data_IF_942638245119
#
_entry.id   IF_942638245119
#
_cell.length_a   1.000
_cell.length_b   1.000
_cell.length_c   1.000
_cell.angle_alpha   90.00
_cell.angle_beta   90.00
_cell.angle_gamma   90.00
#
_symmetry.space_group_name_H-M   'P 1'
#
loop_
_entity.id
_entity.type
_entity.pdbx_description
1 polymer ?
#
# COMPACT_ATOMS: atom_id res chain seq x y z
N UNK A 1 -9.09 -10.16 8.07
CA UNK A 1 -10.03 -10.91 7.24
C UNK A 1 -11.16 -9.90 6.35
N UNK A 2 -11.90 -10.54 5.89
CA UNK A 2 -12.97 -9.78 4.82
C UNK A 2 -14.25 -10.32 5.29
N UNK A 3 -15.25 -9.03 5.82
CA UNK A 3 -16.26 -8.94 6.07
C UNK A 3 -17.67 -9.17 5.37
N UNK A 4 -17.88 -10.15 4.33
CA UNK A 4 -18.22 -10.83 3.30
C UNK A 4 -18.93 -12.04 3.81
N UNK A 5 -20.62 -11.85 4.06
CA UNK A 5 -20.95 -13.30 4.51
C UNK A 5 -20.91 -14.13 3.43
N UNK A 6 -20.60 -14.02 1.91
CA UNK A 6 -20.71 -14.57 0.81
C UNK A 6 -19.89 -14.59 -0.23
N UNK A 7 -19.51 -15.32 -0.83
CA UNK A 7 -18.58 -15.10 -2.07
C UNK A 7 -19.26 -14.28 -3.35
N UNK A 8 -20.35 -14.70 -2.69
CA UNK A 8 -21.22 -14.52 -3.62
C UNK A 8 -21.84 -13.10 -4.21
N UNK A 9 -21.45 -12.36 -3.56
CA UNK A 9 -22.03 -10.80 -2.60
C UNK A 9 -20.98 -10.26 -4.21
N UNK A 10 -22.19 -9.39 -4.91
CA UNK A 10 -21.63 -8.31 -5.26
C UNK A 10 -20.82 -7.55 -4.69
N UNK A 11 -19.35 -7.22 -5.18
CA UNK A 11 -18.56 -5.96 -4.90
C UNK A 11 -18.91 -4.69 -5.39
N UNK A 12 -19.93 -4.17 -6.09
CA UNK A 12 -20.42 -3.10 -5.95
C UNK A 12 -21.24 -2.72 -4.87
N UNK A 13 -21.49 -3.55 -3.78
CA UNK A 13 -22.59 -3.52 -2.77
C UNK A 13 -21.69 -3.37 -1.03
N UNK A 14 -20.61 -3.30 -1.53
CA UNK A 14 -19.40 -3.33 -1.15
C UNK A 14 -19.10 -2.21 -0.11
N UNK A 15 -18.66 -1.46 1.24
CA UNK A 15 -17.63 -0.91 1.22
C UNK A 15 -16.50 -0.77 0.18
N UNK A 16 -15.98 0.64 -0.13
CA UNK A 16 -14.67 0.84 -0.49
C UNK A 16 -13.58 -0.17 0.29
N UNK A 17 -13.19 -0.38 1.40
CA UNK A 17 -12.41 -0.94 1.71
C UNK A 17 -12.85 -2.40 1.75
N UNK A 18 -14.22 -2.76 1.89
CA UNK A 18 -14.24 -4.11 1.70
C UNK A 18 -14.29 -4.67 0.18
N UNK A 19 -13.98 -4.03 -0.71
CA UNK A 19 -14.10 -3.83 -2.31
C UNK A 19 -12.27 -4.42 -1.96
N UNK A 20 -11.45 -3.69 -1.78
CA UNK A 20 -10.29 -3.72 -1.93
C UNK A 20 -9.39 -5.08 -0.77
N UNK A 21 -10.27 -5.05 -0.10
CA UNK A 21 -10.04 -6.48 0.28
C UNK A 21 -10.29 -8.16 -0.40
N UNK A 22 -11.13 -7.35 -1.02
CA UNK A 22 -11.57 -8.77 -1.81
C UNK A 22 -10.99 -8.81 -3.13
N UNK A 23 -10.03 -7.70 -3.48
CA UNK A 23 -9.39 -7.57 -4.63
C UNK A 23 -8.16 -8.10 -4.39
N UNK A 24 -7.55 -7.70 -3.10
CA UNK A 24 -6.37 -8.82 -2.29
C UNK A 24 -6.60 -10.05 -2.06
N UNK A 25 -7.30 -10.69 -1.68
CA UNK A 25 -7.86 -12.26 -1.51
C UNK A 25 -7.38 -12.69 -2.87
N UNK A 26 -8.38 -12.10 -3.97
CA UNK A 26 -8.35 -12.41 -5.23
C UNK A 26 -6.97 -12.94 -5.53
N UNK A 27 -5.95 -11.77 -5.48
CA UNK A 27 -4.79 -12.06 -5.98
C UNK A 27 -3.86 -12.70 -4.95
N UNK A 28 -4.22 -13.06 -3.87
CA UNK A 28 -3.63 -13.73 -3.00
C UNK A 28 -3.85 -15.20 -3.08
N UNK A 29 -5.09 -15.36 -3.76
CA UNK A 29 -5.36 -16.84 -3.84
C UNK A 29 -4.35 -17.56 -4.47
N UNK A 30 -3.45 -16.76 -5.43
CA UNK A 30 -2.53 -17.67 -6.55
C UNK A 30 -1.52 -17.60 -6.05
N UNK A 31 -1.19 -17.03 -4.49
CA UNK A 31 -0.06 -17.01 -3.94
C UNK A 31 1.55 -16.11 -4.27
N UNK A 32 1.08 -15.43 -4.61
CA UNK A 32 2.78 -14.66 -5.26
C UNK A 32 3.28 -14.09 -4.30
N UNK A 33 4.74 -14.13 -5.04
CA UNK A 33 5.53 -14.09 -4.21
C UNK A 33 5.66 -12.42 -4.09
N UNK A 34 5.49 -11.94 -5.04
CA UNK A 34 5.77 -10.14 -5.31
C UNK A 34 4.11 -9.81 -5.52
N UNK A 35 4.03 -8.84 -4.67
CA UNK A 35 2.34 -7.71 -4.64
C UNK A 35 2.95 -6.31 -5.10
N UNK A 36 2.03 -6.04 -6.46
CA UNK A 36 2.55 -4.19 -6.57
C UNK A 36 0.89 -3.95 -6.15
N UNK A 37 1.36 -2.97 -5.44
CA UNK A 37 -0.48 -2.03 -4.91
C UNK A 37 0.01 -0.90 -4.99
N UNK A 38 -0.77 -0.42 -6.13
CA UNK A 38 -0.83 1.05 -6.82
C UNK A 38 -2.27 1.53 -5.84
N UNK A 39 -1.84 2.88 -4.90
CA UNK A 39 -2.91 3.38 -4.53
C UNK A 39 -3.44 2.67 -3.39
N UNK A 40 -3.13 1.62 -2.77
CA UNK A 40 -4.51 0.51 -2.23
C UNK A 40 -5.35 1.51 -1.63
N UNK A 41 -5.06 2.44 -1.02
CA UNK A 41 -5.99 2.74 0.29
C UNK A 41 -6.34 4.59 -0.16
N UNK A 42 -6.82 4.88 -1.36
CA UNK A 42 -7.03 5.90 -2.21
C UNK A 42 -8.67 5.54 -2.45
N UNK A 43 -9.48 7.45 -1.81
CA UNK A 43 -10.62 6.85 -1.63
C UNK A 43 -11.24 5.89 -0.40
N UNK A 44 -10.12 5.71 0.35
CA UNK A 44 -11.00 4.61 1.71
C UNK A 44 -10.71 5.50 2.71
N UNK A 45 -12.22 5.22 3.77
CA UNK A 45 -12.07 5.82 4.84
C UNK A 45 -10.75 5.20 6.34
N UNK A 46 -10.54 6.12 7.07
CA UNK A 46 -9.63 5.88 8.15
C UNK A 46 -9.31 4.28 8.75
N UNK A 47 -10.92 4.15 9.17
CA UNK A 47 -10.54 2.67 9.42
C UNK A 47 -10.58 1.22 9.05
N UNK A 48 -10.69 1.49 7.59
CA UNK A 48 -10.92 0.29 6.61
C UNK A 48 -9.18 0.63 6.30
N UNK A 49 -8.30 1.87 6.14
CA UNK A 49 -7.16 2.18 5.97
C UNK A 49 -6.67 0.77 6.65
N UNK A 50 -6.52 1.24 7.83
CA UNK A 50 -5.76 0.51 8.62
C UNK A 50 -6.22 -1.06 8.80
N UNK A 51 -7.40 -1.90 8.12
CA UNK A 51 -7.46 -3.20 7.93
C UNK A 51 -6.69 -3.45 6.68
N UNK A 52 -6.34 -2.46 5.56
CA UNK A 52 -5.65 -2.97 4.60
C UNK A 52 -3.87 -2.59 4.80
N UNK A 53 -3.57 -1.90 5.75
CA UNK A 53 -2.09 -1.77 6.55
C UNK A 53 -1.65 -2.96 6.93
N UNK A 54 -2.66 -3.65 7.85
CA UNK A 54 -2.74 -5.18 9.16
C UNK A 54 -2.74 -6.28 7.93
N UNK A 55 -3.41 -6.18 6.78
CA UNK A 55 -3.15 -7.17 5.94
C UNK A 55 -1.80 -7.14 5.29
N UNK A 56 -1.15 -5.83 4.66
CA UNK A 56 -0.06 -5.68 3.78
C UNK A 56 1.54 -6.49 4.68
N UNK A 57 0.88 -5.60 6.58
CA UNK A 57 2.08 -5.89 7.33
C UNK A 57 2.44 -8.10 7.50
N UNK A 58 0.90 -8.13 7.38
CA UNK A 58 0.75 -10.12 7.56
C UNK A 58 1.34 -10.44 6.58
N UNK A 59 1.46 -9.90 5.67
CA UNK A 59 2.09 -10.80 4.00
C UNK A 59 3.54 -10.41 3.51
N UNK A 60 4.01 -9.30 4.68
CA UNK A 60 5.59 -8.87 4.87
C UNK A 60 5.75 -10.11 5.68
N UNK A 61 5.27 -10.16 6.60
CA UNK A 61 5.59 -10.85 7.68
C UNK A 61 5.76 -12.61 7.06
N UNK A 62 4.76 -13.02 6.43
CA UNK A 62 5.32 -14.28 5.47
C UNK A 62 6.18 -14.64 4.32
N UNK A 63 6.66 -13.41 4.28
CA UNK A 63 7.95 -13.40 3.55
C UNK A 63 7.77 -13.23 1.88
N UNK A 64 6.20 -12.20 1.91
CA UNK A 64 6.22 -11.97 0.55
C UNK A 64 6.62 -10.15 0.23
N UNK A 65 7.14 -10.16 -0.44
CA UNK A 65 7.70 -8.72 -1.14
C UNK A 65 6.29 -7.88 -1.91
N UNK A 66 6.01 -6.92 -1.04
CA UNK A 66 5.32 -5.16 -0.96
C UNK A 66 5.89 -4.19 -2.00
N UNK A 67 5.34 -3.96 -3.12
CA UNK A 67 5.81 -2.67 -3.53
C UNK A 67 4.14 -1.68 -3.94
N UNK A 68 4.55 -1.00 -2.59
CA UNK A 68 3.41 0.33 -2.25
C UNK A 68 3.42 1.28 -3.49
N UNK A 69 2.75 1.76 -4.59
CA UNK A 69 3.13 3.10 -4.50
C UNK A 69 1.60 4.10 -3.66
N UNK A 70 2.71 5.15 -3.39
CA UNK A 70 1.62 6.19 -2.65
C UNK A 70 1.85 7.58 -2.98
N UNK A 71 0.66 8.17 -2.76
CA UNK A 71 0.94 10.05 -2.95
C UNK A 71 0.91 10.54 -1.57
N UNK A 72 0.49 9.51 -0.25
CA UNK A 72 -0.18 10.21 0.69
C UNK A 72 1.34 9.72 1.52
N UNK A 73 1.97 11.13 2.30
CA UNK A 73 2.82 10.90 3.22
C UNK A 73 2.79 10.07 4.09
N UNK A 74 1.95 10.52 4.83
CA UNK A 74 2.00 9.50 6.25
C UNK A 74 1.65 7.96 5.91
N UNK A 75 1.56 7.71 4.89
CA UNK A 75 1.50 5.70 4.62
C UNK A 75 2.61 6.06 4.14
N UNK A 76 3.33 6.35 3.26
CA UNK A 76 4.60 6.36 3.18
C UNK A 76 5.66 5.81 4.37
N UNK A 77 5.54 7.12 5.42
CA UNK A 77 6.34 7.11 6.34
C UNK A 77 5.70 5.79 7.03
N UNK A 78 4.79 5.80 7.20
CA UNK A 78 4.19 4.63 8.41
C UNK A 78 4.38 3.29 8.18
N UNK A 79 4.67 3.21 6.42
CA UNK A 79 4.54 1.45 6.35
C UNK A 79 5.91 1.00 5.19
N UNK A 80 6.76 2.01 5.12
CA UNK A 80 7.80 1.42 4.02
C UNK A 80 8.60 1.22 4.96
N UNK A 81 9.12 0.19 4.38
CA UNK A 81 10.69 -0.12 4.87
C UNK A 81 12.07 0.56 4.33
N UNK A 82 11.30 0.97 2.97
CA UNK A 82 12.56 1.46 2.01
C UNK A 82 11.35 2.31 0.98
N UNK A 83 12.42 3.65 0.80
CA UNK A 83 11.46 4.89 0.05
C UNK A 83 11.98 4.62 -1.22
N UNK A 84 10.84 4.67 -2.67
CA UNK A 84 12.09 5.31 -3.83
C UNK A 84 11.19 6.37 -4.20
N UNK A 85 12.10 7.41 -4.28
CA UNK A 85 10.88 8.36 -4.79
C UNK A 85 11.46 8.70 -6.41
N UNK A 86 10.03 9.46 -6.96
CA UNK A 86 10.32 9.60 -8.48
C UNK A 86 9.66 10.61 -8.59
N UNK A 87 10.39 11.21 -9.56
CA UNK A 87 9.74 12.67 -10.36
C UNK A 87 9.93 12.89 -11.35
N UNK A 88 8.76 13.14 -12.00
CA UNK A 88 9.00 13.43 -13.47
C UNK A 88 9.25 12.18 -14.37
N UNK A 89 9.07 11.33 -14.22
CA UNK A 89 9.22 8.97 -14.44
C UNK A 89 10.87 9.56 -14.18
N UNK A 90 11.43 9.79 -13.77
CA UNK A 90 12.93 9.26 -13.07
C UNK A 90 12.90 9.12 -11.64
N UNK A 91 13.76 7.69 -11.19
CA UNK A 91 14.49 7.72 -9.86
C UNK A 91 15.04 9.04 -9.34
N UNK A 92 14.86 9.82 -8.00
CA UNK A 92 15.36 11.03 -7.97
C UNK A 92 16.17 10.94 -6.40
N UNK A 93 15.82 9.65 -5.77
CA UNK A 93 16.37 9.24 -4.46
C UNK A 93 15.84 8.14 -4.23
N UNK A 94 16.37 7.36 -3.22
CA UNK A 94 16.10 6.60 -2.24
C UNK A 94 16.71 6.32 -1.17
N UNK A 95 15.66 5.97 0.18
CA UNK A 95 15.67 6.41 1.59
C UNK A 95 15.74 4.82 2.05
N UNK A 96 16.76 4.35 2.40
CA UNK A 96 16.96 3.15 2.95
C UNK A 96 17.17 2.96 4.44
N UNK A 97 17.75 3.78 5.26
CA UNK A 97 17.59 3.77 6.84
C UNK A 97 16.23 4.48 7.48
N UNK A 98 15.88 3.95 8.41
CA UNK A 98 14.54 4.61 9.39
C UNK A 98 14.49 5.91 9.44
N UNK A 99 16.00 6.17 9.80
CA UNK A 99 16.19 7.57 10.46
C UNK A 99 16.33 8.99 9.05
N UNK A 100 16.50 8.72 7.66
CA UNK A 100 16.22 9.06 6.78
C UNK A 100 14.84 9.40 6.39
N UNK A 101 13.95 8.43 6.70
CA UNK A 101 12.48 8.89 6.28
C UNK A 101 11.86 9.37 6.59
N UNK A 102 12.11 10.99 6.39
CA UNK A 102 11.26 11.96 6.63
C UNK A 102 10.24 12.57 5.66
N UNK A 103 9.81 13.37 6.13
CA UNK A 103 8.53 14.11 5.13
C UNK A 103 9.64 15.47 4.51
N UNK A 104 10.52 15.99 4.78
CA UNK A 104 11.74 16.66 4.14
C UNK A 104 12.48 15.94 2.90
N UNK A 105 12.73 15.34 3.41
CA UNK A 105 13.79 14.09 2.75
C UNK A 105 13.18 13.85 1.27
N UNK A 106 11.77 13.23 1.52
CA UNK A 106 10.83 12.24 0.35
C UNK A 106 10.64 13.98 -0.55
N UNK A 107 10.30 14.87 0.11
CA UNK A 107 9.94 16.08 -0.85
C UNK A 107 11.26 16.61 -1.61
N UNK A 108 12.20 16.42 -1.06
CA UNK A 108 13.28 17.37 -1.56
C UNK A 108 13.65 16.37 -3.00
N UNK A 109 13.32 14.96 -2.71
CA UNK A 109 13.85 14.25 -4.34
C UNK A 109 12.17 14.27 -5.29
N UNK A 110 10.96 14.62 -4.38
CA UNK A 110 10.13 14.76 -5.30
C UNK A 110 9.74 16.01 -6.11
N UNK A 111 11.04 16.53 -5.66
CA UNK A 111 10.88 17.84 -6.38
C UNK A 111 11.91 18.91 -6.62
N UNK A 112 12.60 17.59 -7.23
CA UNK A 112 13.85 17.74 -7.97
C UNK A 112 14.15 18.69 -9.09
N UNK A 113 12.93 18.10 -10.18
CA UNK A 113 12.66 19.21 -11.44
C UNK A 113 11.86 20.16 -11.74
#
# INVERSE_FOLDING_TARGET
SIKTPSMKEHIGNLSGGNQQKVIISRWLAKDPDILIMDEPTRGIDIGAKHEIYEIMEELAKQGKAIIMISSEMPELLGMADRICVMCNGKLTGELNQQEEMTQENVMNFATMF
#
